data_IF_008280635627
#
_entry.id   IF_008280635627
#
_cell.length_a   1.000
_cell.length_b   1.000
_cell.length_c   1.000
_cell.angle_alpha   90.00
_cell.angle_beta   90.00
_cell.angle_gamma   90.00
#
_symmetry.space_group_name_H-M   'P 1'
#
loop_
_entity.id
_entity.type
_entity.pdbx_description
1 polymer ?
#
# COMPACT_ATOMS: atom_id res chain seq x y z
N UNK A 1 -10.21 -10.69 -6.71
CA UNK A 1 -10.22 -10.43 -5.62
C UNK A 1 -9.91 -9.90 -4.53
N UNK A 2 -10.48 -9.82 -3.57
CA UNK A 2 -10.39 -8.40 -2.70
C UNK A 2 -9.19 -8.11 -2.04
N UNK A 3 -8.67 -6.74 -2.32
CA UNK A 3 -7.52 -6.53 -1.74
C UNK A 3 -7.60 -6.14 -0.26
N UNK A 4 -7.03 -7.27 0.27
CA UNK A 4 -6.81 -7.11 2.12
C UNK A 4 -5.61 -6.60 2.46
N UNK A 5 -5.33 -6.05 3.65
CA UNK A 5 -4.63 -5.31 4.46
C UNK A 5 -3.22 -6.18 4.93
N UNK A 6 -3.66 -7.51 5.18
CA UNK A 6 -2.82 -8.58 5.12
C UNK A 6 -1.64 -8.90 3.45
N UNK A 7 -2.42 -8.63 2.55
CA UNK A 7 -1.43 -8.85 1.25
C UNK A 7 -1.39 -7.49 1.01
N UNK A 8 -1.16 -6.43 1.62
CA UNK A 8 -0.05 -5.17 0.85
C UNK A 8 0.94 -5.68 2.16
N UNK A 9 0.48 -5.49 3.46
CA UNK A 9 1.50 -6.15 4.42
C UNK A 9 2.95 -7.12 4.06
N UNK A 10 2.00 -7.98 3.18
CA UNK A 10 2.96 -9.53 2.72
C UNK A 10 4.29 -8.85 1.50
N UNK A 11 3.41 -7.85 0.83
CA UNK A 11 3.83 -7.15 -0.34
C UNK A 11 5.26 -6.11 0.27
N UNK A 12 4.73 -5.39 1.30
CA UNK A 12 5.94 -4.56 1.81
C UNK A 12 7.42 -5.12 2.67
N UNK A 13 6.32 -6.16 3.21
CA UNK A 13 7.74 -7.33 3.73
C UNK A 13 8.61 -8.00 2.88
N UNK A 14 7.80 -8.26 1.26
CA UNK A 14 8.56 -8.69 0.10
C UNK A 14 9.46 -7.78 -0.23
N UNK A 15 9.29 -6.61 -0.53
CA UNK A 15 9.77 -5.34 -1.35
C UNK A 15 10.99 -4.66 0.25
N UNK A 16 10.86 -4.46 1.42
CA UNK A 16 11.07 -4.01 2.58
C UNK A 16 12.53 -4.78 2.95
N UNK A 17 12.15 -5.97 2.90
CA UNK A 17 13.09 -7.25 3.30
C UNK A 17 12.90 -7.18 5.06
N UNK A 18 11.60 -6.47 5.24
CA UNK A 18 11.37 -6.37 6.89
C UNK A 18 10.76 -7.48 7.54
N UNK A 19 11.13 -8.55 8.01
CA UNK A 19 10.66 -9.50 9.21
C UNK A 19 9.44 -9.75 10.12
N UNK A 20 9.78 -8.23 10.61
CA UNK A 20 8.67 -7.81 11.75
C UNK A 20 7.52 -8.09 11.39
N UNK A 21 6.35 -7.66 12.89
CA UNK A 21 4.92 -7.46 12.48
C UNK A 21 4.83 -5.73 12.16
N UNK A 22 4.67 -5.63 10.83
CA UNK A 22 3.90 -4.59 10.80
C UNK A 22 2.09 -4.04 10.89
N UNK A 23 2.40 -3.47 11.71
CA UNK A 23 0.61 -2.84 12.12
C UNK A 23 0.10 -2.34 10.96
N UNK A 24 -1.25 -2.67 10.80
CA UNK A 24 -1.94 -1.88 9.42
C UNK A 24 -2.71 -0.33 9.50
N UNK A 25 -2.43 0.04 10.83
CA UNK A 25 -1.90 1.82 11.15
C UNK A 25 -0.55 2.66 10.82
N UNK A 26 0.73 1.03 10.57
CA UNK A 26 2.07 2.05 10.61
C UNK A 26 1.69 2.90 9.74
N UNK A 27 2.40 3.70 9.82
CA UNK A 27 3.19 4.89 8.77
C UNK A 27 4.29 4.68 8.06
N UNK A 28 4.11 4.22 6.59
CA UNK A 28 4.87 3.35 5.77
C UNK A 28 6.08 4.78 5.23
N UNK A 29 4.99 5.78 4.37
CA UNK A 29 5.69 6.60 4.20
C UNK A 29 6.79 7.91 5.33
N UNK A 30 5.81 8.18 6.31
CA UNK A 30 6.23 9.30 7.59
C UNK A 30 7.17 8.29 8.47
N UNK A 31 7.61 6.87 8.07
CA UNK A 31 8.40 6.15 9.14
C UNK A 31 9.90 6.04 8.36
N UNK A 32 9.26 6.22 6.99
CA UNK A 32 11.09 5.82 6.22
C UNK A 32 11.01 4.53 5.56
N UNK A 33 9.66 3.70 5.97
CA UNK A 33 9.83 2.09 5.43
C UNK A 33 9.01 2.04 4.13
N UNK A 34 9.12 2.64 3.14
CA UNK A 34 8.66 3.16 1.74
C UNK A 34 9.40 4.31 1.61
N UNK A 35 10.31 3.56 0.37
CA UNK A 35 10.80 4.59 -0.78
C UNK A 35 10.12 4.65 -1.81
N UNK A 36 10.47 5.97 -2.91
CA UNK A 36 10.03 6.17 -3.90
C UNK A 36 9.87 5.25 -4.65
N UNK A 37 10.24 4.48 -5.12
CA UNK A 37 10.81 2.94 -6.19
C UNK A 37 9.63 2.09 -5.29
N UNK A 38 9.64 1.42 -3.75
CA UNK A 38 8.58 0.82 -3.61
C UNK A 38 7.46 1.11 -3.33
N UNK A 39 6.80 2.52 -3.66
CA UNK A 39 6.15 3.33 -3.58
C UNK A 39 5.39 2.92 -5.25
N UNK A 40 5.96 3.15 -5.97
CA UNK A 40 5.96 2.47 -7.83
C UNK A 40 4.92 1.38 -7.76
N UNK A 41 6.19 0.09 -7.22
CA UNK A 41 5.81 -1.24 -6.80
C UNK A 41 4.11 -1.18 -6.15
N UNK A 42 4.21 -0.82 -5.22
CA UNK A 42 3.17 -0.93 -4.08
C UNK A 42 1.77 -0.61 -5.13
N UNK A 43 1.84 0.54 -5.59
CA UNK A 43 0.39 1.04 -6.48
C UNK A 43 0.64 0.23 -7.86
N UNK A 44 1.56 -0.29 -8.32
CA UNK A 44 1.55 -1.48 -9.62
C UNK A 44 0.24 -2.37 -8.63
N UNK A 45 1.16 -2.87 -7.57
CA UNK A 45 0.38 -4.14 -6.75
C UNK A 45 -1.24 -4.08 -6.73
N UNK A 46 -1.52 -2.83 -5.75
CA UNK A 46 -2.57 -2.31 -5.55
C UNK A 46 -3.53 -2.02 -7.15
N UNK A 47 -3.18 -1.98 -8.28
CA UNK A 47 -3.80 -1.79 -9.48
C UNK A 47 -4.46 -2.95 -9.73
N UNK A 48 -3.55 -3.74 -9.67
CA UNK A 48 -3.33 -5.22 -10.30
C UNK A 48 -4.40 -6.04 -9.60
N UNK A 49 -4.48 -5.81 -8.23
CA UNK A 49 -5.38 -6.95 -7.10
C UNK A 49 -6.38 -6.21 -7.03
N UNK A 50 -6.59 -5.09 -7.24
CA UNK A 50 -8.27 -4.29 -6.97
C UNK A 50 -9.00 -4.15 -8.43
N UNK A 51 -8.05 -4.60 -9.27
CA UNK A 51 -8.41 -3.70 -10.73
C UNK A 51 -8.99 -2.25 -10.79
N UNK A 52 -7.84 -1.57 -10.41
CA UNK A 52 -8.65 -0.27 -10.37
C UNK A 52 -6.99 0.63 -11.11
N UNK A 53 -7.00 1.52 -12.00
CA UNK A 53 -6.39 2.68 -11.71
C UNK A 53 -5.77 3.67 -10.86
N UNK A 54 -4.73 4.13 -10.74
CA UNK A 54 -4.70 4.86 -9.49
C UNK A 54 -3.84 5.51 -10.17
N UNK A 55 -4.06 7.25 -10.41
CA UNK A 55 -3.62 8.48 -10.61
C UNK A 55 -2.43 8.72 -9.50
N UNK A 56 -1.07 9.28 -10.23
CA UNK A 56 0.10 9.67 -9.25
C UNK A 56 -0.51 11.11 -8.77
N UNK A 57 -1.55 11.96 -8.89
CA UNK A 57 -2.12 12.69 -8.20
C UNK A 57 -3.29 12.51 -6.65
N UNK A 58 -4.25 10.85 -7.16
CA UNK A 58 -4.69 10.35 -5.62
C UNK A 58 -3.55 9.96 -4.93
N UNK A 59 -2.05 9.79 -5.38
CA UNK A 59 -1.41 9.07 -4.01
C UNK A 59 -0.90 10.44 -3.39
N UNK A 60 -1.49 10.48 -2.44
CA UNK A 60 -0.99 11.47 -1.30
C UNK A 60 -0.85 10.65 0.14
N UNK A 61 -0.09 11.20 1.28
CA UNK A 61 0.03 10.51 2.51
C UNK A 61 -1.48 10.48 3.25
N UNK A 62 -2.65 10.95 2.66
CA UNK A 62 -3.56 10.45 3.43
C UNK A 62 -4.48 9.49 2.75
N UNK A 63 -3.87 9.08 1.51
CA UNK A 63 -4.54 7.46 1.19
C UNK A 63 -3.51 6.60 0.96
N UNK A 64 -2.29 6.78 1.20
CA UNK A 64 -1.41 5.94 0.86
C UNK A 64 -0.22 5.65 2.16
N UNK A 65 -0.33 6.55 3.34
CA UNK A 65 0.74 6.77 4.34
C UNK A 65 0.93 4.89 5.22
N UNK A 66 -0.63 4.52 5.24
CA UNK A 66 -0.66 3.35 5.93
C UNK A 66 -1.50 2.17 5.33
N UNK A 67 -1.31 0.57 5.34
CA UNK A 67 -1.61 -0.20 4.56
C UNK A 67 -2.94 -0.31 4.92
N UNK A 68 -3.67 0.03 5.95
CA UNK A 68 -5.05 0.15 6.29
C UNK A 68 -5.54 0.95 5.44
N UNK A 69 -5.04 2.47 5.12
CA UNK A 69 -5.75 3.32 4.22
C UNK A 69 -5.94 2.90 2.91
N UNK A 70 -4.75 2.58 2.36
CA UNK A 70 -4.57 2.03 0.99
C UNK A 70 -5.40 0.95 0.55
N UNK A 71 -5.72 0.14 1.62
CA UNK A 71 -6.95 -1.23 1.32
C UNK A 71 -8.34 -0.19 1.26
N UNK A 72 -8.37 0.97 2.04
CA UNK A 72 -10.12 0.94 2.41
C UNK A 72 -9.69 2.06 0.98
N UNK A 73 -8.88 2.85 0.30
CA UNK A 73 -9.04 3.72 -0.77
C UNK A 73 -9.35 2.65 -1.66
N UNK A 74 -8.63 1.51 -2.22
CA UNK A 74 -8.68 0.85 -3.09
C UNK A 74 -10.41 0.20 -3.10
N UNK A 75 -10.93 -0.69 -1.75
CA UNK A 75 -12.32 -0.72 -1.77
C UNK A 75 -13.51 -0.08 -2.11
N UNK A 76 -13.11 1.62 -2.03
CA UNK A 76 -14.49 2.60 -2.23
C UNK A 76 -14.23 2.71 -3.20
N UNK A 77 -13.11 2.31 -4.69
CA UNK A 77 -13.40 2.09 -5.97
C UNK A 77 -13.71 1.01 -6.75
N UNK A 78 -13.84 -0.25 -5.71
CA UNK A 78 -14.06 -1.34 -6.48
C UNK A 78 -16.01 -1.79 -6.53
#
# INVERSE_FOLDING_TARGET
MALTTDRIIQNLQAISGYDGVVDPDTCLFSSGMLDSIAMISLIAFVEQEAGIEIRADEVTLENFDTPARITRFAGERV
#
